data_IF_186870698490
#
_entry.id   IF_186870698490
#
_cell.length_a   1.000
_cell.length_b   1.000
_cell.length_c   1.000
_cell.angle_alpha   90.00
_cell.angle_beta   90.00
_cell.angle_gamma   90.00
#
_symmetry.space_group_name_H-M   'P 1'
#
loop_
_entity.id
_entity.type
_entity.pdbx_description
1 polymer ?
#
# COMPACT_ATOMS: atom_id res chain seq x y z
N UNK A 1 1.82 -3.24 -22.03
CA UNK A 1 0.51 -2.59 -21.37
C UNK A 1 0.64 -1.97 -19.92
N UNK A 2 1.47 -3.16 -19.49
CA UNK A 2 1.43 -2.40 -17.69
C UNK A 2 1.93 -0.68 -17.47
N UNK A 3 3.18 -0.64 -18.60
CA UNK A 3 3.76 0.88 -18.89
C UNK A 3 3.59 1.66 -19.59
N UNK A 4 2.52 1.39 -20.23
CA UNK A 4 1.68 2.10 -20.99
C UNK A 4 0.31 2.85 -20.33
N UNK A 5 -0.32 2.12 -19.63
CA UNK A 5 -1.30 2.04 -18.69
C UNK A 5 -0.68 3.71 -17.35
N UNK A 6 0.51 3.14 -16.84
CA UNK A 6 0.93 4.02 -16.07
C UNK A 6 1.65 5.23 -16.44
N UNK A 7 2.17 5.07 -17.81
CA UNK A 7 2.32 6.51 -18.63
C UNK A 7 1.01 7.29 -18.74
N UNK A 8 -0.31 6.48 -19.44
CA UNK A 8 -1.83 7.44 -19.61
C UNK A 8 -2.12 7.65 -18.05
N UNK A 9 -1.95 7.10 -16.92
CA UNK A 9 -2.13 7.32 -16.10
C UNK A 9 -2.15 8.76 -15.04
N UNK A 10 -0.68 8.59 -15.13
CA UNK A 10 -0.28 10.10 -15.08
C UNK A 10 -0.23 11.48 -15.67
N UNK A 11 -0.43 10.94 -17.28
CA UNK A 11 -0.94 11.91 -17.87
C UNK A 11 -1.75 12.83 -18.03
N UNK A 12 -3.49 11.77 -17.69
CA UNK A 12 -4.67 11.95 -18.00
C UNK A 12 -4.96 11.86 -16.44
N UNK A 13 -4.81 10.91 -16.04
CA UNK A 13 -5.55 10.46 -15.07
C UNK A 13 -6.32 8.92 -14.88
N UNK A 14 -6.86 8.52 -14.06
CA UNK A 14 -6.91 6.94 -13.83
C UNK A 14 -8.61 7.15 -14.53
N UNK A 15 -9.23 8.07 -14.49
CA UNK A 15 -10.36 8.07 -14.63
C UNK A 15 -10.94 8.37 -16.22
N UNK A 16 -9.92 9.18 -16.82
CA UNK A 16 -9.92 9.60 -17.75
C UNK A 16 -9.18 8.71 -19.08
N UNK A 17 -8.33 7.76 -18.63
CA UNK A 17 -8.18 6.59 -19.54
C UNK A 17 -8.90 5.46 -19.46
N UNK A 18 -8.45 4.99 -20.80
CA UNK A 18 -9.49 3.70 -21.85
C UNK A 18 -8.74 3.10 -21.69
N UNK A 19 -9.26 1.41 -21.45
CA UNK A 19 -8.57 0.36 -22.28
C UNK A 19 -8.47 0.50 -23.50
N UNK A 20 -9.50 0.83 -24.45
CA UNK A 20 -8.67 1.66 -26.24
C UNK A 20 -7.49 2.41 -25.84
N UNK A 21 -6.98 3.26 -25.26
CA UNK A 21 -6.24 4.01 -25.32
C UNK A 21 -4.56 3.22 -24.81
N UNK A 22 -5.01 2.36 -23.92
CA UNK A 22 -3.68 1.62 -23.60
C UNK A 22 -3.39 0.41 -24.79
N UNK A 23 -4.64 -0.06 -25.36
CA UNK A 23 -4.00 -0.93 -26.30
C UNK A 23 -3.42 -0.61 -27.69
N UNK A 24 -4.08 0.83 -27.46
CA UNK A 24 -2.98 1.84 -28.67
C UNK A 24 -1.93 2.11 -28.78
N UNK A 25 -1.78 2.52 -27.07
CA UNK A 25 -0.24 2.86 -26.71
C UNK A 25 0.71 1.91 -26.60
N UNK A 26 0.59 0.54 -26.32
CA UNK A 26 0.89 -0.70 -26.02
C UNK A 26 1.18 -1.33 -27.18
N UNK A 27 0.71 -1.04 -28.13
CA UNK A 27 0.62 -1.79 -29.75
C UNK A 27 0.32 -3.26 -29.24
N UNK A 28 -0.87 -3.36 -29.09
CA UNK A 28 -1.27 -4.65 -28.62
C UNK A 28 -3.05 -4.82 -28.80
N UNK A 29 -3.06 -6.29 -28.93
CA UNK A 29 -4.35 -6.17 -29.64
C UNK A 29 -5.53 -6.22 -28.22
N UNK A 30 -6.84 -6.08 -28.72
CA UNK A 30 -8.06 -6.03 -27.42
C UNK A 30 -7.77 -7.58 -26.93
N UNK A 31 -7.42 -8.59 -27.73
CA UNK A 31 -7.84 -10.25 -27.25
C UNK A 31 -6.50 -10.59 -26.17
N UNK A 32 -5.11 -9.66 -26.75
CA UNK A 32 -4.29 -9.86 -25.68
C UNK A 32 -4.24 -8.84 -24.03
N UNK A 33 -5.09 -7.68 -24.28
CA UNK A 33 -5.15 -7.45 -23.21
C UNK A 33 -6.02 -7.70 -22.01
N UNK A 34 -6.95 -8.66 -22.70
CA UNK A 34 -8.39 -9.49 -22.15
C UNK A 34 -7.82 -10.57 -21.86
N UNK A 35 -6.65 -11.04 -22.26
CA UNK A 35 -5.76 -12.77 -21.92
C UNK A 35 -5.34 -12.19 -20.37
N UNK A 36 -4.43 -10.74 -19.81
CA UNK A 36 -3.76 -11.03 -18.86
C UNK A 36 -4.43 -9.59 -18.22
N UNK A 37 -5.70 -9.18 -18.29
CA UNK A 37 -6.19 -7.78 -17.80
C UNK A 37 -8.04 -8.19 -17.85
N UNK A 38 -8.16 -8.00 -16.64
CA UNK A 38 -10.01 -8.04 -16.60
C UNK A 38 -10.57 -6.77 -17.00
N UNK A 39 -9.64 -5.86 -17.04
CA UNK A 39 -10.15 -4.93 -16.96
C UNK A 39 -8.94 -3.66 -16.47
N UNK A 40 -9.12 -2.29 -16.65
CA UNK A 40 -8.04 -1.21 -16.32
C UNK A 40 -8.03 -1.07 -14.34
N UNK A 41 -8.99 -2.02 -13.99
CA UNK A 41 -8.85 -1.73 -12.59
C UNK A 41 -7.68 -2.62 -11.81
N UNK A 42 -7.75 -3.88 -12.63
CA UNK A 42 -6.51 -4.99 -12.94
C UNK A 42 -5.20 -4.49 -12.61
N UNK A 43 -5.13 -3.36 -13.94
CA UNK A 43 -3.82 -2.93 -13.59
C UNK A 43 -3.33 -1.59 -12.62
N UNK A 44 -4.27 -1.26 -12.23
CA UNK A 44 -4.47 -0.51 -10.92
C UNK A 44 -3.63 -1.12 -9.55
N UNK A 45 -4.33 -2.58 -10.06
CA UNK A 45 -3.85 -3.19 -8.68
C UNK A 45 -2.40 -3.36 -9.07
N UNK A 46 -2.01 -3.60 -10.32
CA UNK A 46 0.11 -3.51 -9.97
C UNK A 46 0.88 -2.42 -9.13
N UNK A 47 -0.22 -1.67 -8.56
CA UNK A 47 0.70 -0.34 -7.73
C UNK A 47 0.79 -0.86 -6.17
N UNK A 48 -0.39 -2.36 -5.94
CA UNK A 48 0.39 -3.07 -4.89
C UNK A 48 1.28 -3.80 -4.91
N UNK A 49 1.91 -4.16 -6.16
CA UNK A 49 3.40 -4.89 -6.38
C UNK A 49 4.50 -3.92 -5.94
N UNK A 50 4.14 -2.90 -6.38
CA UNK A 50 5.83 -1.87 -6.26
C UNK A 50 5.02 -1.29 -4.61
N UNK A 51 4.58 -1.53 -4.26
CA UNK A 51 4.61 -1.06 -2.75
C UNK A 51 4.97 -2.17 -2.00
N UNK A 52 4.82 -3.75 -2.56
CA UNK A 52 5.04 -4.47 -1.90
C UNK A 52 6.94 -4.72 -1.67
N UNK A 53 7.54 -3.83 -3.19
CA UNK A 53 8.64 -4.28 -3.67
C UNK A 53 9.69 -3.41 -2.39
N UNK A 54 8.61 -1.95 -2.40
CA UNK A 54 9.51 -0.91 -1.67
C UNK A 54 8.95 -1.42 -0.13
N UNK A 55 8.03 -2.22 0.77
CA UNK A 55 8.57 -2.93 1.57
C UNK A 55 9.54 -3.80 2.17
N UNK A 56 9.85 -4.97 0.85
CA UNK A 56 11.16 -5.45 0.75
C UNK A 56 12.65 -5.03 0.59
N UNK A 57 12.19 -3.70 0.32
CA UNK A 57 13.44 -2.82 0.20
C UNK A 57 13.98 -2.30 1.97
N UNK A 58 12.59 -2.13 2.13
CA UNK A 58 12.96 -1.45 3.13
C UNK A 58 13.22 -2.30 4.59
N UNK A 59 13.02 -3.54 4.38
CA UNK A 59 13.22 -4.36 5.28
C UNK A 59 14.75 -4.79 5.05
N UNK A 60 15.44 -4.32 4.22
CA UNK A 60 16.94 -5.03 4.37
C UNK A 60 18.28 -3.34 4.98
N UNK A 61 16.46 -2.31 4.93
CA UNK A 61 17.38 -1.03 6.08
C UNK A 61 17.01 -1.42 7.55
N UNK A 62 16.09 -2.00 7.93
CA UNK A 62 16.41 -2.39 9.16
C UNK A 62 17.72 -2.93 10.02
N UNK A 63 17.49 -1.86 10.97
CA UNK A 63 18.66 -2.51 11.86
C UNK A 63 17.83 -3.69 13.23
N UNK A 64 18.74 -4.69 12.97
CA UNK A 64 18.27 -5.93 14.00
C UNK A 64 18.29 -5.73 15.34
N UNK A 65 18.98 -4.39 15.98
CA UNK A 65 19.00 -4.11 17.34
C UNK A 65 17.39 -3.43 17.21
N UNK A 66 17.31 -2.95 16.57
CA UNK A 66 16.08 -1.72 17.17
C UNK A 66 14.77 -2.21 17.17
N UNK A 67 14.32 -1.23 18.46
CA UNK A 67 13.21 -1.94 19.16
C UNK A 67 11.78 -2.41 17.62
N UNK A 68 11.25 -3.64 18.52
CA UNK A 68 10.25 -3.89 17.57
C UNK A 68 8.92 -2.94 16.97
N UNK A 69 8.97 -2.29 18.06
CA UNK A 69 7.55 -0.82 17.76
C UNK A 69 8.50 0.27 17.00
N UNK A 70 9.72 0.49 17.33
CA UNK A 70 10.35 1.45 16.31
C UNK A 70 10.68 1.02 15.13
N UNK A 71 10.72 -0.23 14.95
CA UNK A 71 10.70 -0.79 12.90
C UNK A 71 9.72 -0.16 12.99
N UNK A 72 8.27 -0.98 13.32
CA UNK A 72 6.51 -0.19 12.77
C UNK A 72 6.94 0.95 12.71
N UNK A 73 6.91 1.30 13.58
CA UNK A 73 6.98 3.13 13.03
C UNK A 73 8.12 3.69 11.93
N UNK A 74 8.96 3.07 11.77
CA UNK A 74 9.94 3.40 11.17
C UNK A 74 9.53 2.88 9.21
N UNK A 75 8.84 1.57 9.44
CA UNK A 75 8.09 1.02 8.34
C UNK A 75 6.99 1.88 7.65
N UNK A 76 6.33 2.47 8.64
CA UNK A 76 4.70 3.18 8.50
C UNK A 76 5.76 4.70 8.08
N UNK A 77 6.72 5.46 8.27
CA UNK A 77 7.25 7.05 7.98
C UNK A 77 7.38 6.53 6.85
N UNK A 78 8.51 5.60 6.38
CA UNK A 78 9.01 5.28 4.98
C UNK A 78 8.09 5.02 4.10
N UNK A 79 6.68 4.16 4.17
CA UNK A 79 5.90 3.72 3.06
C UNK A 79 5.38 4.89 3.10
N UNK A 80 4.51 6.04 4.00
CA UNK A 80 4.25 6.88 3.77
C UNK A 80 4.72 8.27 2.86
N UNK A 81 6.02 8.31 3.55
CA UNK A 81 6.89 9.30 2.57
C UNK A 81 6.82 8.62 1.16
N UNK A 82 7.54 7.33 1.00
CA UNK A 82 7.37 7.40 -0.47
C UNK A 82 5.68 7.22 -1.28
N UNK A 83 4.71 6.87 -0.54
CA UNK A 83 3.64 7.14 -1.43
C UNK A 83 2.86 8.89 -1.35
N UNK A 84 3.57 9.67 -0.52
CA UNK A 84 3.39 10.84 -0.99
C UNK A 84 4.21 11.80 -2.17
N UNK A 85 5.17 10.69 -1.89
CA UNK A 85 6.29 11.66 -2.99
C UNK A 85 6.38 11.11 -4.36
N UNK A 86 6.10 9.50 -4.51
CA UNK A 86 6.47 8.87 -5.43
C UNK A 86 5.20 8.70 -6.27
N UNK A 87 3.81 8.60 -5.64
CA UNK A 87 2.62 8.07 -6.14
C UNK A 87 1.35 9.08 -6.08
N UNK A 88 0.91 9.38 -7.62
CA UNK A 88 -0.01 10.44 -7.63
C UNK A 88 -1.42 10.07 -6.48
N UNK A 89 -1.74 11.30 -5.62
CA UNK A 89 -3.08 10.98 -4.89
C UNK A 89 -4.10 10.52 -5.62
N UNK A 90 -4.32 10.64 -6.54
CA UNK A 90 -5.61 10.32 -7.24
C UNK A 90 -5.35 8.81 -7.91
N UNK A 91 -4.26 8.43 -7.91
CA UNK A 91 -4.05 7.28 -8.24
C UNK A 91 -4.32 6.29 -7.18
N UNK A 92 -3.76 6.46 -5.51
CA UNK A 92 -4.26 6.10 -4.51
C UNK A 92 -5.72 6.08 -4.33
N UNK A 93 -6.18 7.09 -4.13
CA UNK A 93 -7.64 7.35 -4.12
C UNK A 93 -8.31 6.42 -4.96
N UNK A 94 -7.96 6.16 -6.24
CA UNK A 94 -9.01 5.35 -7.10
C UNK A 94 -8.41 3.99 -6.94
N UNK A 95 -7.28 3.35 -6.39
CA UNK A 95 -7.01 2.69 -6.04
C UNK A 95 -7.81 1.69 -4.66
N UNK A 96 -7.81 2.60 -3.68
CA UNK A 96 -9.08 2.27 -2.47
C UNK A 96 -10.32 2.18 -2.60
N UNK A 97 -10.84 3.23 -3.69
CA UNK A 97 -12.09 3.26 -4.11
C UNK A 97 -12.50 1.65 -5.30
N UNK A 98 -11.72 1.39 -5.56
CA UNK A 98 -11.71 -0.15 -6.81
C UNK A 98 -11.94 -0.95 -5.57
N UNK A 99 -10.92 -1.13 -4.46
CA UNK A 99 -10.47 -2.12 -3.16
C UNK A 99 -12.28 -2.00 -2.36
N UNK A 100 -12.46 -0.97 -2.48
CA UNK A 100 -14.37 -1.02 -1.50
C UNK A 100 -15.21 -1.53 -1.96
N UNK A 101 -15.31 -1.62 -3.69
CA UNK A 101 -16.58 -1.77 -4.35
C UNK A 101 -16.46 -3.28 -5.25
N UNK A 102 -14.92 -3.80 -5.21
CA UNK A 102 -14.62 -5.15 -5.80
C UNK A 102 -15.53 -6.26 -5.18
N UNK A 103 -16.15 -6.91 -6.23
CA UNK A 103 -16.89 -8.40 -5.83
C UNK A 103 -15.86 -9.43 -5.41
N UNK A 104 -14.49 -9.55 -5.72
CA UNK A 104 -13.71 -10.66 -5.57
C UNK A 104 -13.17 -10.38 -4.48
N UNK A 105 -11.62 -11.13 -4.60
CA UNK A 105 -10.66 -10.52 -3.38
C UNK A 105 -10.03 -9.19 -3.80
N UNK A 106 -9.61 -8.72 -2.36
CA UNK A 106 -8.97 -7.62 -1.99
C UNK A 106 -7.64 -7.56 -2.17
N UNK A 107 -6.84 -7.37 -2.80
CA UNK A 107 -5.37 -7.04 -2.81
C UNK A 107 -4.99 -6.70 -1.73
N UNK A 108 -5.32 -5.63 -0.93
CA UNK A 108 -4.71 -4.65 0.24
C UNK A 108 -5.47 -5.62 1.43
N UNK A 109 -6.22 -6.09 1.79
CA UNK A 109 -6.29 -7.61 2.44
C UNK A 109 -5.51 -9.01 1.98
N UNK A 110 -4.52 -9.10 1.01
CA UNK A 110 -4.09 -10.17 1.27
C UNK A 110 -3.01 -10.65 2.06
N UNK A 111 -2.93 -11.52 2.64
CA UNK A 111 -2.10 -11.40 3.78
C UNK A 111 -0.99 -12.67 3.39
N UNK A 112 -1.06 -12.79 1.96
CA UNK A 112 0.28 -13.70 1.65
C UNK A 112 0.96 -12.64 0.94
N UNK A 113 0.76 -11.21 1.15
CA UNK A 113 1.54 -10.08 0.61
C UNK A 113 2.91 -9.26 1.62
N UNK A 114 4.17 -9.08 0.45
CA UNK A 114 5.13 -8.78 1.71
C UNK A 114 4.88 -8.52 2.30
N UNK A 115 4.35 -7.00 2.56
CA UNK A 115 3.61 -6.18 3.07
C UNK A 115 2.83 -6.53 5.14
N UNK A 116 2.14 -8.05 4.87
CA UNK A 116 1.31 -8.73 5.73
C UNK A 116 2.80 -9.85 6.42
N UNK A 117 3.69 -9.85 6.47
CA UNK A 117 4.29 -11.27 6.19
C UNK A 117 5.69 -10.06 7.19
N UNK A 118 5.81 -9.14 6.89
CA UNK A 118 7.40 -8.32 7.39
C UNK A 118 6.43 -7.75 8.84
N UNK A 119 4.68 -7.17 8.85
CA UNK A 119 4.88 -6.37 9.67
C UNK A 119 3.98 -7.57 10.79
N UNK A 120 3.87 -8.74 10.21
CA UNK A 120 3.84 -10.03 11.53
C UNK A 120 4.92 -10.85 12.20
N UNK A 121 5.68 -10.91 11.04
CA UNK A 121 7.16 -11.22 11.63
C UNK A 121 7.93 -9.95 13.13
N UNK A 122 7.75 -8.86 12.72
CA UNK A 122 8.09 -7.35 13.95
C UNK A 122 7.49 -8.18 14.86
N UNK A 123 5.87 -8.02 14.71
CA UNK A 123 5.10 -8.25 15.89
C UNK A 123 5.72 -9.40 16.67
N UNK A 124 5.71 -10.81 15.84
CA UNK A 124 6.39 -11.61 16.52
C UNK A 124 7.71 -11.62 17.22
N UNK A 125 8.36 -11.12 16.88
CA UNK A 125 10.00 -10.27 16.93
C UNK A 125 9.56 -9.44 18.55
N UNK A 126 8.67 -8.41 18.70
CA UNK A 126 8.32 -7.96 19.74
C UNK A 126 7.42 -8.90 20.80
N UNK A 127 7.03 -9.99 20.14
CA UNK A 127 6.97 -10.65 21.24
C UNK A 127 7.08 -11.47 22.14
N UNK A 128 8.54 -11.83 21.57
CA UNK A 128 9.62 -12.75 21.90
C UNK A 128 10.36 -12.32 22.40
N UNK A 129 10.85 -10.23 22.22
CA UNK A 129 11.83 -10.04 23.33
C UNK A 129 11.09 -8.98 24.38
N UNK A 130 9.85 -9.35 24.51
CA UNK A 130 8.67 -8.57 25.73
C UNK A 130 8.56 -7.04 25.20
N UNK A 131 8.97 -6.84 23.98
CA UNK A 131 8.57 -5.01 23.10
C UNK A 131 7.26 -4.49 22.81
N UNK A 132 6.23 -5.77 22.20
CA UNK A 132 4.88 -5.96 22.18
C UNK A 132 4.29 -6.51 22.84
N UNK A 133 3.24 -5.93 23.62
CA UNK A 133 2.35 -6.87 24.80
C UNK A 133 2.07 -8.24 23.85
N UNK A 134 1.77 -9.08 24.44
CA UNK A 134 1.14 -10.37 24.51
C UNK A 134 -0.43 -10.77 24.45
N UNK A 135 -0.91 -9.57 25.08
CA UNK A 135 -2.67 -9.72 25.26
C UNK A 135 -3.31 -10.16 24.17
N UNK A 136 -2.48 -9.53 22.64
CA UNK A 136 -3.68 -9.93 21.74
C UNK A 136 -2.33 -10.49 20.96
N UNK A 137 -3.21 -11.07 19.73
CA UNK A 137 -2.54 -12.27 18.62
C UNK A 137 -1.50 -11.44 18.07
N UNK A 138 -0.57 -12.04 17.30
CA UNK A 138 0.00 -11.93 16.38
C UNK A 138 -0.84 -11.06 15.28
N UNK A 139 -2.01 -11.63 14.84
CA UNK A 139 -2.85 -11.49 13.44
C UNK A 139 -3.47 -10.30 14.35
N UNK A 140 -3.92 -10.41 15.53
CA UNK A 140 -4.55 -8.85 15.64
C UNK A 140 -3.83 -7.61 15.85
N UNK A 141 -2.96 -7.45 16.28
CA UNK A 141 -1.82 -6.61 16.07
C UNK A 141 -1.95 -5.94 14.82
N UNK A 142 -1.57 -7.08 13.85
CA UNK A 142 -0.90 -7.12 12.66
C UNK A 142 -2.23 -6.41 11.45
N UNK A 143 -3.28 -6.98 11.77
CA UNK A 143 -4.71 -6.26 11.01
C UNK A 143 -4.72 -4.82 12.27
N UNK A 144 -4.72 -4.54 12.73
CA UNK A 144 -4.87 -3.51 13.74
C UNK A 144 -4.08 -2.72 12.83
N UNK A 145 -2.76 -2.47 13.08
CA UNK A 145 -1.65 -1.97 12.50
C UNK A 145 -1.76 -1.47 11.09
N UNK A 146 -2.51 -2.53 10.09
CA UNK A 146 -2.78 -2.25 8.83
C UNK A 146 -3.51 -1.65 8.68
N UNK A 147 -4.85 -1.66 9.55
CA UNK A 147 -5.99 -0.82 9.59
C UNK A 147 -5.84 0.52 9.56
N UNK A 148 -4.62 1.26 10.65
CA UNK A 148 -4.05 2.28 10.92
C UNK A 148 -3.90 3.08 10.28
N UNK A 149 -2.82 2.16 9.24
CA UNK A 149 -2.14 2.85 8.17
C UNK A 149 -3.39 3.05 6.85
N UNK A 150 -3.92 2.10 6.89
CA UNK A 150 -5.60 2.55 5.26
C UNK A 150 -6.28 3.66 6.11
N UNK A 151 -6.39 3.60 7.42
CA UNK A 151 -7.27 4.75 7.67
C UNK A 151 -6.41 6.43 7.19
N UNK A 152 -5.12 6.22 7.59
CA UNK A 152 -3.99 7.54 7.19
C UNK A 152 -4.28 7.82 5.79
N UNK A 153 -3.92 6.72 5.44
CA UNK A 153 -4.04 6.92 3.92
C UNK A 153 -5.29 7.25 2.90
N UNK A 154 -6.16 6.56 3.89
CA UNK A 154 -7.57 7.39 3.14
C UNK A 154 -7.87 8.85 3.72
N UNK A 155 -7.68 9.20 4.52
CA UNK A 155 -8.16 10.66 4.95
C UNK A 155 -6.67 11.76 4.53
N UNK A 156 -5.97 11.66 4.02
CA UNK A 156 -4.50 11.86 2.87
C UNK A 156 -5.40 12.05 1.59
N UNK A 157 -5.86 11.03 1.25
CA UNK A 157 -6.86 10.75 -0.25
C UNK A 157 -8.03 11.41 0.12
N UNK A 158 -9.06 11.73 1.03
CA UNK A 158 -10.16 12.71 1.35
C UNK A 158 -9.66 14.24 1.16
N UNK A 159 -8.19 14.44 1.62
CA UNK A 159 -7.98 15.78 2.04
C UNK A 159 -6.88 16.02 0.65
N UNK A 160 -7.29 15.01 -0.52
CA UNK A 160 -6.56 15.58 -1.91
C UNK A 160 -4.71 15.98 -1.72
N UNK A 161 -4.34 14.78 -0.63
CA UNK A 161 -2.92 15.13 -0.53
C UNK A 161 -2.59 16.31 -0.18
N UNK A 162 -3.10 17.63 0.98
CA UNK A 162 -3.03 18.57 1.33
C UNK A 162 -1.82 18.87 2.68
N UNK A 163 -1.59 17.89 2.69
CA UNK A 163 -0.70 17.67 4.14
C UNK A 163 0.33 16.60 3.81
N UNK A 164 1.68 16.37 4.87
CA UNK A 164 2.62 15.77 4.38
C UNK A 164 1.46 14.08 5.08
N UNK A 165 1.65 13.28 4.54
CA UNK A 165 1.39 12.25 5.03
C UNK A 165 2.26 11.25 5.86
N UNK A 166 3.77 11.54 5.38
CA UNK A 166 4.65 10.96 6.58
C UNK A 166 4.44 11.28 7.80
N UNK A 167 4.91 12.73 7.62
CA UNK A 167 4.66 13.52 9.08
C UNK A 167 3.47 13.52 10.09
N UNK A 168 2.80 13.42 9.82
CA UNK A 168 1.70 13.47 10.08
C UNK A 168 1.41 11.69 10.90
N UNK A 169 1.52 10.77 9.78
CA UNK A 169 1.60 9.71 10.47
C UNK A 169 2.75 9.63 11.38
N UNK A 170 3.82 10.02 11.45
CA UNK A 170 4.88 9.85 12.66
C UNK A 170 4.42 10.47 13.63
N UNK A 171 3.43 11.34 13.61
CA UNK A 171 2.71 11.89 15.11
C UNK A 171 1.72 11.29 15.75
N UNK A 172 1.05 10.47 14.86
CA UNK A 172 -0.48 9.83 15.21
C UNK A 172 -0.38 8.59 15.15
N UNK A 173 0.54 7.31 14.58
CA UNK A 173 0.75 5.91 14.43
C UNK A 173 0.76 5.83 15.58
N UNK A 174 1.93 6.51 16.06
CA UNK A 174 2.09 5.66 17.72
C UNK A 174 1.07 5.89 18.76
N UNK A 175 0.71 6.69 18.69
CA UNK A 175 -0.86 7.23 19.05
C UNK A 175 -1.69 5.88 19.28
N UNK A 176 -2.21 5.73 18.12
CA UNK A 176 -3.29 5.07 17.92
C UNK A 176 -2.49 3.21 17.89
N UNK A 177 -1.35 2.96 17.77
CA UNK A 177 -0.72 1.84 18.39
C UNK A 177 -0.12 1.63 19.80
N UNK A 178 -0.18 2.52 20.54
CA UNK A 178 0.07 2.48 22.24
C UNK A 178 -0.65 2.22 23.04
N UNK A 179 -2.14 1.55 22.64
CA UNK A 179 -3.08 1.15 23.70
C UNK A 179 -3.33 -0.89 23.24
#
# INVERSE_FOLDING_TARGET
>A
IVDAAWELFYEKGYDDTTVDDIIRLSDTSKGSFYYYFSGKDALLDTLSTILDEYYANLEEELDENMNSFDKLMFLNYKSHLFMETKIDVTLLASLYSTQLIAKGERNLLDQNRTYYRLISRIVEEGHVRNQISREKSIQEITKYYSLCERALVSDWCLNRGSYSLAEYSKEYMPILMEH
#
